data_IF_258544528789
#
_entry.id   IF_258544528789
#
_cell.length_a   1.000
_cell.length_b   1.000
_cell.length_c   1.000
_cell.angle_alpha   90.00
_cell.angle_beta   90.00
_cell.angle_gamma   90.00
#
_symmetry.space_group_name_H-M   'P 1'
#
loop_
_entity.id
_entity.type
_entity.pdbx_description
1 polymer ?
#
# COMPACT_ATOMS: atom_id res chain seq x y z
N UNK A 1 -13.36 -4.62 -10.40
CA UNK A 1 -12.77 -4.66 -9.61
C UNK A 1 -13.48 -5.94 -9.12
N UNK A 2 -14.50 -5.80 -8.62
CA UNK A 2 -14.74 -7.23 -8.04
C UNK A 2 -15.24 -8.28 -9.54
N UNK A 3 -15.28 -8.17 -10.53
CA UNK A 3 -15.23 -8.83 -12.08
C UNK A 3 -14.19 -9.90 -12.16
N UNK A 4 -12.78 -8.48 -11.64
CA UNK A 4 -11.69 -9.21 -12.19
C UNK A 4 -10.93 -10.02 -10.85
N UNK A 5 -10.74 -9.84 -9.85
CA UNK A 5 -10.85 -10.80 -8.54
C UNK A 5 -11.55 -11.87 -8.34
N UNK A 6 -12.75 -11.50 -8.48
CA UNK A 6 -14.01 -12.53 -8.00
C UNK A 6 -13.85 -13.66 -9.05
N UNK A 7 -13.07 -13.82 -9.94
CA UNK A 7 -13.03 -15.24 -10.62
C UNK A 7 -11.87 -15.67 -10.10
N UNK A 8 -11.31 -15.56 -9.31
CA UNK A 8 -10.54 -16.73 -8.64
C UNK A 8 -10.45 -17.19 -7.26
N UNK A 9 -12.06 -16.43 -6.65
CA UNK A 9 -12.36 -16.75 -5.55
C UNK A 9 -13.20 -16.14 -4.68
N UNK A 10 -13.96 -16.31 -3.47
CA UNK A 10 -14.80 -15.53 -2.81
C UNK A 10 -14.16 -14.27 -2.04
N UNK A 11 -14.38 -13.16 -2.48
CA UNK A 11 -13.98 -11.37 -1.62
C UNK A 11 -14.42 -11.58 -0.58
N UNK A 12 -13.89 -11.70 0.30
CA UNK A 12 -13.72 -10.76 2.04
C UNK A 12 -14.51 -8.93 1.91
N UNK A 13 -13.19 -8.30 1.10
CA UNK A 13 -13.27 -7.31 1.46
C UNK A 13 -12.06 -6.19 0.36
N UNK A 14 -12.61 -5.66 -0.58
CA UNK A 14 -11.89 -4.53 -1.03
C UNK A 14 -11.61 -3.31 -0.73
N UNK A 15 -10.27 -2.87 -0.51
CA UNK A 15 -10.02 -1.36 0.14
C UNK A 15 -9.43 -0.82 -0.83
N UNK A 16 -9.58 0.31 -1.22
CA UNK A 16 -9.53 1.47 -2.40
C UNK A 16 -8.55 2.56 -1.76
N UNK A 17 -7.40 2.77 -2.29
CA UNK A 17 -6.72 4.06 -1.51
C UNK A 17 -7.12 5.47 -2.25
N UNK A 18 -8.07 6.11 -1.44
CA UNK A 18 -8.37 7.28 -1.73
C UNK A 18 -7.79 8.73 -1.59
N UNK A 19 -6.93 8.54 -0.57
CA UNK A 19 -5.85 9.52 -0.58
C UNK A 19 -5.00 10.18 -1.88
N UNK A 20 -4.26 11.44 -2.01
CA UNK A 20 -3.80 11.37 -3.71
C UNK A 20 -2.37 10.36 -3.38
N UNK A 21 -1.89 9.92 -2.55
CA UNK A 21 -0.32 9.28 -2.17
C UNK A 21 -1.08 7.46 -2.04
N UNK A 22 -2.10 7.05 -2.15
CA UNK A 22 -2.54 6.05 -2.63
C UNK A 22 -3.56 5.42 -3.62
N UNK A 23 -3.54 6.71 -4.30
CA UNK A 23 -4.43 6.19 -5.89
C UNK A 23 -3.73 5.73 -6.80
N UNK A 24 -4.52 4.53 -6.94
CA UNK A 24 -4.31 3.89 -7.87
C UNK A 24 -3.42 2.78 -7.20
N UNK A 25 -3.44 2.38 -5.89
CA UNK A 25 -3.36 1.27 -5.36
C UNK A 25 -4.82 0.45 -4.68
N UNK A 26 -4.41 -1.03 -4.13
CA UNK A 26 -5.76 -1.58 -3.61
C UNK A 26 -4.97 -2.77 -2.72
N UNK A 27 -6.29 -3.42 -1.90
CA UNK A 27 -5.80 -4.05 -1.09
C UNK A 27 -7.16 -4.81 -1.08
N UNK A 28 -6.76 -6.52 -1.99
CA UNK A 28 -8.10 -7.25 -2.18
C UNK A 28 -7.78 -7.96 -0.94
N UNK A 29 -8.59 -8.48 -0.54
CA UNK A 29 -8.78 -9.67 0.85
C UNK A 29 -9.20 -11.03 0.34
N UNK A 30 -9.25 -12.35 -0.14
CA UNK A 30 -10.11 -13.30 0.25
C UNK A 30 -10.30 -13.35 1.36
N UNK A 31 -11.27 -14.86 1.56
CA UNK A 31 -11.68 -15.61 2.15
C UNK A 31 -10.90 -16.82 2.41
N UNK A 32 -10.35 -17.71 0.83
CA UNK A 32 -9.05 -18.47 0.80
C UNK A 32 -7.63 -17.74 0.66
N UNK A 33 -6.28 -18.44 1.04
CA UNK A 33 -5.18 -18.45 0.83
C UNK A 33 -4.85 -18.90 -0.53
N UNK A 34 -5.48 -20.29 -1.17
CA UNK A 34 -5.27 -20.39 -2.50
C UNK A 34 -5.95 -19.56 -3.58
N UNK A 35 -6.80 -19.19 -3.43
CA UNK A 35 -7.11 -18.49 -4.49
C UNK A 35 -6.89 -16.78 -4.55
N UNK A 36 -6.27 -16.43 -3.42
CA UNK A 36 -4.87 -15.19 -3.34
C UNK A 36 -4.13 -15.63 -4.02
N UNK A 37 -3.28 -16.74 -3.92
CA UNK A 37 -2.21 -17.52 -4.51
C UNK A 37 -2.56 -17.57 -6.41
N UNK A 38 -3.82 -18.02 -6.50
CA UNK A 38 -3.83 -18.03 -7.61
C UNK A 38 -4.03 -16.98 -8.55
N UNK A 39 -4.66 -15.78 -7.40
CA UNK A 39 -4.98 -14.47 -8.22
C UNK A 39 -3.72 -13.91 -8.45
N UNK A 40 -2.88 -13.79 -7.53
CA UNK A 40 -1.55 -13.14 -7.74
C UNK A 40 -0.46 -14.03 -8.49
N UNK A 41 -0.50 -15.18 -9.07
CA UNK A 41 0.31 -15.14 -10.34
C UNK A 41 -0.25 -15.13 -11.38
N UNK A 42 -1.70 -15.25 -11.74
CA UNK A 42 -2.37 -14.68 -13.11
C UNK A 42 -2.32 -13.62 -13.33
N UNK A 43 -2.85 -12.48 -12.35
CA UNK A 43 -3.25 -11.27 -12.78
C UNK A 43 -1.98 -10.22 -12.54
N UNK A 44 -0.71 -10.80 -12.14
CA UNK A 44 0.64 -9.81 -12.13
C UNK A 44 0.92 -9.90 -13.93
N UNK A 45 0.92 -8.54 -14.07
CA UNK A 45 0.95 -8.03 -15.83
C UNK A 45 -0.79 -7.93 -16.34
N UNK A 46 -1.87 -8.55 -15.76
CA UNK A 46 -3.20 -8.38 -16.69
C UNK A 46 -3.49 -6.96 -17.05
N UNK A 47 -3.66 -6.54 -18.08
CA UNK A 47 -3.88 -5.17 -18.83
C UNK A 47 -5.31 -4.73 -18.26
N UNK A 48 -5.67 -3.21 -17.53
CA UNK A 48 -6.85 -3.10 -17.28
C UNK A 48 -6.52 -1.61 -17.65
N UNK A 49 -7.42 -1.35 -18.90
CA UNK A 49 -7.52 0.51 -19.35
C UNK A 49 -6.55 0.83 -19.92
N UNK A 50 -5.15 -0.07 -20.18
CA UNK A 50 -3.81 0.63 -21.12
C UNK A 50 -3.05 0.51 -19.88
N UNK A 51 -3.30 -0.52 -18.85
CA UNK A 51 -2.19 -0.21 -17.73
C UNK A 51 -2.47 -2.03 -17.39
N UNK A 52 -0.82 -2.05 -16.79
CA UNK A 52 -0.63 -3.31 -16.60
C UNK A 52 -0.55 -3.30 -14.87
N UNK A 53 -1.63 -4.24 -14.36
CA UNK A 53 -1.54 -4.52 -13.06
C UNK A 53 -0.24 -5.29 -12.21
N UNK A 54 0.16 -4.61 -11.28
CA UNK A 54 0.97 -5.40 -10.36
C UNK A 54 0.77 -5.73 -9.17
N UNK A 55 0.38 -6.88 -8.95
CA UNK A 55 -0.23 -7.96 -7.78
C UNK A 55 0.90 -8.40 -6.73
N UNK A 56 0.63 -8.25 -5.50
CA UNK A 56 2.03 -8.44 -4.36
C UNK A 56 0.95 -8.61 -3.03
N UNK A 57 1.80 -9.91 -2.68
CA UNK A 57 1.26 -10.17 -1.26
C UNK A 57 1.64 -8.70 -0.45
N UNK A 58 0.47 -8.87 0.21
CA UNK A 58 0.42 -7.74 1.36
C UNK A 58 1.54 -7.97 2.63
N UNK A 59 3.22 -7.44 2.59
CA UNK A 59 4.36 -6.75 3.26
C UNK A 59 3.48 -6.22 4.56
N UNK A 60 3.37 -6.52 5.95
CA UNK A 60 3.01 -5.31 6.70
C UNK A 60 4.25 -4.99 6.71
N UNK A 61 5.50 -5.35 7.36
CA UNK A 61 6.65 -4.45 7.21
C UNK A 61 7.02 -3.67 6.27
N UNK A 62 6.34 -3.73 5.15
CA UNK A 62 6.91 -2.60 3.81
C UNK A 62 5.57 -1.21 4.36
N UNK A 63 4.40 -1.84 4.74
CA UNK A 63 3.49 -0.46 4.71
C UNK A 63 3.74 0.33 5.96
N UNK A 64 4.31 0.03 7.46
CA UNK A 64 4.38 0.68 8.39
C UNK A 64 5.83 1.30 8.50
N UNK A 65 6.80 1.01 7.39
CA UNK A 65 7.82 1.54 7.27
C UNK A 65 7.70 2.98 6.85
N UNK A 66 6.41 3.50 6.36
CA UNK A 66 6.34 4.75 5.74
C UNK A 66 5.83 5.45 7.01
N UNK A 67 4.85 5.28 7.17
CA UNK A 67 4.11 5.65 8.97
C UNK A 67 4.92 5.97 10.08
N UNK A 68 6.42 4.75 10.09
CA UNK A 68 6.66 5.44 11.21
C UNK A 68 7.96 6.32 10.54
N UNK A 69 8.41 6.64 9.38
CA UNK A 69 9.33 8.06 8.83
C UNK A 69 8.46 8.85 9.13
N UNK A 70 7.32 9.34 8.84
CA UNK A 70 6.26 10.50 8.55
C UNK A 70 6.10 10.52 10.41
N UNK A 71 5.78 10.07 11.70
CA UNK A 71 6.00 9.91 12.44
C UNK A 71 7.06 10.27 13.59
N UNK A 72 8.12 9.81 13.49
CA UNK A 72 9.72 10.57 13.25
C UNK A 72 10.21 11.51 12.84
N UNK A 73 9.04 12.18 11.45
CA UNK A 73 9.50 13.48 11.15
C UNK A 73 8.67 14.88 12.36
N UNK A 74 7.48 14.18 12.58
CA UNK A 74 6.40 15.09 13.03
C UNK A 74 7.20 15.14 14.83
N UNK A 75 7.53 13.91 15.37
CA UNK A 75 8.08 14.17 16.89
C UNK A 75 9.46 14.94 16.74
N UNK A 76 10.05 14.96 15.58
CA UNK A 76 11.51 15.91 15.23
C UNK A 76 11.18 16.95 14.99
N UNK A 77 10.29 17.37 14.15
CA UNK A 77 10.12 18.75 13.46
C UNK A 77 9.12 19.98 15.28
N UNK A 78 8.33 18.67 16.31
CA UNK A 78 7.77 19.21 17.28
C UNK A 78 9.06 19.80 18.20
N UNK A 79 10.05 18.55 18.59
CA UNK A 79 11.34 18.89 19.21
C UNK A 79 12.11 20.04 18.85
N UNK A 80 12.47 20.32 17.20
CA UNK A 80 13.08 21.18 17.23
C UNK A 80 12.29 22.84 17.24
N UNK A 81 10.93 22.83 17.27
CA UNK A 81 10.15 23.63 17.61
C UNK A 81 10.06 23.92 19.10
N UNK A 82 10.59 23.20 20.15
CA UNK A 82 10.14 22.94 21.22
C UNK A 82 11.54 23.38 21.93
N UNK A 83 12.31 23.15 21.53
CA UNK A 83 13.89 23.23 21.69
C UNK A 83 14.62 24.84 20.84
N UNK A 84 14.19 25.18 19.98
CA UNK A 84 14.65 26.06 19.04
C UNK A 84 15.58 25.76 18.34
N UNK A 85 15.97 24.34 18.31
CA UNK A 85 17.16 23.51 17.30
C UNK A 85 17.38 23.92 15.96
N UNK A 86 17.89 24.84 15.30
CA UNK A 86 18.24 24.72 13.97
C UNK A 86 19.38 23.97 13.54
N UNK A 87 19.36 22.71 12.94
CA UNK A 87 19.91 21.67 12.42
C UNK A 87 20.74 22.48 11.30
N UNK A 88 21.72 22.68 11.37
CA UNK A 88 23.01 23.03 10.24
C UNK A 88 22.61 22.09 8.90
N UNK A 89 22.29 22.08 7.86
CA UNK A 89 22.53 21.61 6.76
C UNK A 89 23.93 21.04 6.38
N UNK A 90 23.76 19.80 6.88
CA UNK A 90 25.48 18.86 6.35
C UNK A 90 25.62 19.64 5.05
N UNK A 91 26.23 20.11 4.18
CA UNK A 91 26.92 20.18 2.92
C UNK A 91 27.43 18.89 2.80
#
# INVERSE_FOLDING_TARGET
MYDIFGKYGAIRQIRIGNTPETKGTALVIYEDIFDAKNACDHLSGFNVCNRYLVVLYYQRNKQFKKTDVDKKKEELDRLKAKYGLNTPKMK
#
